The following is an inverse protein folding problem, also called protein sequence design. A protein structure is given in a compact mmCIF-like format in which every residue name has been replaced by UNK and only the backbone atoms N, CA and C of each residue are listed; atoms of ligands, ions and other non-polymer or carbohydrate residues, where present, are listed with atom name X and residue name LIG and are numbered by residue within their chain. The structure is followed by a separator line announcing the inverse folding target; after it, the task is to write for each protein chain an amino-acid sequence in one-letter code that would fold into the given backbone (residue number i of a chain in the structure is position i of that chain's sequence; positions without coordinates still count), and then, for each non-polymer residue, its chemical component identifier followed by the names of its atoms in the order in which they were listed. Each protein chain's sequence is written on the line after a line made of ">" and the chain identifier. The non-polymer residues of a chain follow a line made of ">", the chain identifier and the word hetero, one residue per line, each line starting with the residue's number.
data_IF_863497465184
#
_entry.id   IF_863497465184
#
_cell.length_a   1.000
_cell.length_b   1.000
_cell.length_c   1.000
_cell.angle_alpha   90.00
_cell.angle_beta   90.00
_cell.angle_gamma   90.00
#
_symmetry.space_group_name_H-M   'P 1'
#
loop_
_entity.id
_entity.type
_entity.pdbx_description
1 polymer ?
#
# COMPACT_ATOMS: atom_id res chain seq x y z
N UNK A 1 13.36 17.02 -7.38
CA UNK A 1 12.06 18.01 -7.09
C UNK A 1 10.59 16.76 -7.90
N UNK A 2 10.25 16.41 -7.18
CA UNK A 2 9.29 15.54 -7.69
C UNK A 2 8.10 15.73 -6.01
N UNK A 3 7.91 16.27 -5.78
CA UNK A 3 6.45 16.61 -4.75
C UNK A 3 5.11 16.25 -5.24
N UNK A 4 4.80 14.69 -5.92
CA UNK A 4 4.01 14.68 -6.61
C UNK A 4 2.20 14.67 -5.68
N UNK A 5 2.06 16.02 -6.41
CA UNK A 5 0.50 16.32 -5.72
C UNK A 5 -0.58 15.00 -6.18
N UNK A 6 -0.85 14.36 -5.15
CA UNK A 6 -2.16 13.29 -5.28
C UNK A 6 -2.82 13.54 -6.43
N UNK A 7 -3.26 14.56 -6.43
CA UNK A 7 -4.20 15.25 -7.96
C UNK A 7 -3.63 14.86 -8.78
N UNK A 8 -2.14 14.65 -9.17
CA UNK A 8 -1.88 14.39 -10.39
C UNK A 8 -2.51 13.14 -10.54
N UNK A 9 -2.49 12.07 -9.83
CA UNK A 9 -3.29 10.78 -10.24
C UNK A 9 -4.56 10.95 -10.61
N UNK A 10 -5.35 11.58 -10.58
CA UNK A 10 -6.57 11.82 -10.91
C UNK A 10 -7.20 11.79 -12.39
N UNK A 11 -7.60 11.18 -12.62
CA UNK A 11 -8.17 10.54 -13.96
C UNK A 11 -8.82 12.28 -14.29
N UNK A 12 -8.77 12.42 -15.74
CA UNK A 12 -9.10 13.73 -15.98
C UNK A 12 -10.21 13.94 -16.51
N UNK A 13 -11.29 12.40 -16.65
CA UNK A 13 -12.46 12.73 -17.06
C UNK A 13 -13.30 12.53 -16.19
N UNK A 14 -12.94 12.72 -14.42
CA UNK A 14 -13.62 12.90 -13.52
C UNK A 14 -14.18 14.74 -13.40
N UNK A 15 -13.14 15.36 -14.19
CA UNK A 15 -13.55 16.63 -14.31
C UNK A 15 -13.48 17.63 -12.93
N UNK A 16 -12.43 17.24 -11.82
CA UNK A 16 -12.03 17.77 -10.95
C UNK A 16 -13.59 17.39 -9.30
N UNK A 17 -14.52 16.63 -10.37
CA UNK A 17 -15.40 16.06 -9.42
C UNK A 17 -14.21 14.61 -8.38
N UNK A 18 -13.32 15.21 -7.45
CA UNK A 18 -12.86 14.53 -6.66
C UNK A 18 -12.58 15.12 -5.42
N UNK A 19 -12.81 14.07 -4.35
CA UNK A 19 -12.65 14.30 -2.82
C UNK A 19 -11.14 13.62 -2.47
N UNK A 20 -10.65 14.51 -2.45
CA UNK A 20 -9.14 14.74 -2.05
C UNK A 20 -8.79 13.56 -0.77
N UNK A 21 -9.48 13.71 0.01
CA UNK A 21 -9.73 12.29 1.32
C UNK A 21 -10.26 10.83 0.38
N UNK A 22 -11.30 10.96 -0.35
CA UNK A 22 -11.29 9.36 -0.97
C UNK A 22 -10.42 9.21 -1.67
N UNK A 23 -9.65 10.26 -2.95
CA UNK A 23 -8.52 9.81 -3.44
C UNK A 23 -7.03 9.16 -2.80
N UNK A 24 -6.67 10.30 -1.72
CA UNK A 24 -6.00 9.50 -0.59
C UNK A 24 -5.99 8.28 0.30
N UNK A 25 -7.23 7.73 0.47
CA UNK A 25 -7.84 6.73 1.22
C UNK A 25 -7.87 5.59 0.17
N UNK A 26 -8.06 6.09 -1.29
CA UNK A 26 -7.94 5.55 -2.80
C UNK A 26 -6.54 4.81 -3.46
N UNK A 27 -5.62 5.44 -3.24
CA UNK A 27 -4.68 5.02 -3.54
C UNK A 27 -3.65 4.55 -2.29
N UNK A 28 -3.85 5.08 -0.63
CA UNK A 28 -3.51 3.48 0.49
C UNK A 28 -3.59 2.58 0.42
N UNK A 29 -4.83 1.86 -0.15
CA UNK A 29 -5.77 0.57 -0.39
C UNK A 29 -4.70 0.23 -1.54
N UNK A 30 -4.65 0.66 -2.92
CA UNK A 30 -4.18 0.68 -4.38
C UNK A 30 -2.49 -0.51 -3.68
N UNK A 31 -2.15 0.44 -2.89
CA UNK A 31 -0.64 0.17 -2.30
C UNK A 31 -0.35 -0.66 -1.96
N UNK A 32 -1.80 -0.86 -0.71
CA UNK A 32 -1.72 -1.88 -0.11
C UNK A 32 -2.05 -3.49 -0.65
N UNK A 33 -2.82 -3.16 -1.69
CA UNK A 33 -3.23 -4.75 -2.39
C UNK A 33 -2.29 -5.06 -3.53
N UNK A 34 -1.12 -4.11 -3.70
CA UNK A 34 -0.11 -4.43 -4.70
C UNK A 34 0.82 -4.94 -4.13
N UNK A 35 0.91 -5.10 -2.66
CA UNK A 35 2.43 -5.20 -2.38
C UNK A 35 2.83 -6.56 -2.64
N UNK A 36 4.37 -7.22 -2.78
CA UNK A 36 5.17 -8.00 -3.12
C UNK A 36 4.73 -9.20 -2.65
N UNK A 37 4.32 -9.31 -0.98
CA UNK A 37 4.29 -10.33 0.10
C UNK A 37 2.85 -10.47 -0.25
N UNK A 38 2.12 -11.60 -0.77
CA UNK A 38 1.05 -11.99 -0.58
C UNK A 38 0.17 -11.79 0.72
N UNK A 39 1.01 -12.18 1.71
CA UNK A 39 0.85 -12.55 2.97
C UNK A 39 0.34 -10.70 3.80
N UNK A 40 0.94 -9.82 3.27
CA UNK A 40 0.69 -8.20 3.34
C UNK A 40 -0.46 -7.38 2.44
N UNK A 41 -1.39 -8.41 1.80
CA UNK A 41 -2.25 -7.82 1.04
C UNK A 41 -3.61 -7.90 1.62
N UNK A 42 -4.71 -6.75 1.95
CA UNK A 42 -5.43 -7.21 2.39
C UNK A 42 -6.59 -8.11 2.05
N UNK A 43 -7.78 -8.84 2.50
CA UNK A 43 -8.81 -9.41 2.37
C UNK A 43 -9.59 -8.86 1.37
N UNK A 44 -10.15 -8.90 0.18
CA UNK A 44 -11.58 -8.43 0.10
C UNK A 44 -12.66 -7.35 0.65
N UNK A 45 -12.86 -7.91 2.03
CA UNK A 45 -13.23 -7.96 3.07
C UNK A 45 -13.13 -6.48 4.13
N UNK A 46 -11.84 -6.81 3.98
CA UNK A 46 -10.88 -5.62 4.37
C UNK A 46 -10.88 -4.51 3.51
N UNK A 47 -10.56 -4.87 2.38
CA UNK A 47 -10.87 -3.71 0.94
C UNK A 47 -11.57 -3.16 1.20
N UNK A 48 -12.94 -3.17 1.46
CA UNK A 48 -14.21 -2.63 1.34
C UNK A 48 -14.17 -1.66 1.77
N UNK A 49 -14.03 -2.23 3.63
CA UNK A 49 -14.21 -1.46 4.76
C UNK A 49 -13.14 -0.39 4.81
N UNK A 50 -11.89 -0.03 4.19
CA UNK A 50 -10.99 0.35 3.92
C UNK A 50 -11.52 1.67 2.82
N UNK A 51 -12.13 1.29 1.36
CA UNK A 51 -13.26 1.77 1.01
C UNK A 51 -14.01 2.91 1.16
N UNK A 52 -14.59 2.13 2.23
CA UNK A 52 -15.53 2.60 2.77
C UNK A 52 -15.24 4.06 3.80
N UNK A 53 -14.10 3.89 4.41
CA UNK A 53 -13.92 4.67 5.43
C UNK A 53 -13.76 4.39 6.75
N UNK A 54 -14.71 3.03 6.70
CA UNK A 54 -14.90 2.23 8.00
C UNK A 54 -13.84 2.20 9.36
N UNK A 55 -12.75 2.20 8.83
CA UNK A 55 -11.57 1.95 9.28
C UNK A 55 -9.90 2.61 9.29
N UNK A 56 -9.33 3.20 9.92
CA UNK A 56 -8.08 3.87 9.41
C UNK A 56 -6.86 3.12 8.71
N UNK A 57 -6.64 3.76 7.71
CA UNK A 57 -5.57 2.75 7.10
C UNK A 57 -4.08 3.49 7.13
N UNK A 58 -3.03 2.89 8.00
CA UNK A 58 -1.88 2.73 7.75
C UNK A 58 -0.95 3.24 6.26
N UNK A 59 -0.20 3.93 6.53
CA UNK A 59 0.81 3.89 5.15
C UNK A 59 1.57 2.83 4.80
N UNK A 60 1.03 2.28 3.53
CA UNK A 60 1.52 1.09 3.48
C UNK A 60 3.03 0.62 3.70
N UNK A 61 4.09 -0.40 3.40
CA UNK A 61 4.79 -0.83 3.18
C UNK A 61 6.06 -0.30 2.13
N UNK A 62 7.08 0.44 2.22
CA UNK A 62 7.72 0.49 0.77
C UNK A 62 7.77 -0.58 0.11
N UNK A 63 7.45 -0.73 -1.56
CA UNK A 63 7.95 -1.75 -2.27
C UNK A 63 9.67 -1.93 -1.92
N UNK A 64 9.54 -4.02 -2.10
CA UNK A 64 11.04 -4.22 -2.07
C UNK A 64 12.05 -4.07 -3.11
N UNK A 65 11.20 -3.30 -4.27
CA UNK A 65 11.73 -3.00 -5.34
C UNK A 65 12.63 -1.90 -5.03
N UNK A 66 12.56 -0.92 -4.25
CA UNK A 66 13.39 0.30 -4.05
C UNK A 66 14.01 0.22 -2.81
N UNK A 67 13.47 -0.79 -2.12
CA UNK A 67 15.05 -1.74 -1.38
C UNK A 67 15.95 -1.76 -1.89
N UNK A 68 16.02 -2.71 -2.54
CA UNK A 68 16.90 -3.18 -4.00
C UNK A 68 17.67 -2.35 -4.06
N UNK A 69 17.35 -0.75 -4.63
CA UNK A 69 18.13 0.21 -5.47
C UNK A 69 19.40 0.37 -4.57
N UNK A 70 18.98 0.08 -3.35
CA UNK A 70 20.55 0.45 -2.27
C UNK A 70 21.34 -0.29 -2.11
N UNK A 71 21.26 -1.96 -2.92
CA UNK A 71 22.48 -2.42 -2.90
C UNK A 71 22.78 -2.26 -4.34
N UNK A 72 21.77 -2.05 -5.43
CA UNK A 72 22.77 -1.57 -6.61
C UNK A 72 23.38 0.05 -6.41
N UNK A 73 23.61 0.62 -5.05
CA UNK A 73 24.30 1.96 -4.76
C UNK A 73 23.60 3.23 -5.72
N UNK A 74 22.09 2.95 -5.86
CA UNK A 74 21.31 4.22 -6.15
C UNK A 74 21.00 4.98 -4.50
N UNK A 75 21.26 4.91 -3.98
CA UNK A 75 21.45 5.04 -2.71
C UNK A 75 20.45 7.10 -2.57
N UNK A 76 20.40 7.73 -3.85
CA UNK A 76 19.80 9.20 -4.20
C UNK A 76 18.46 8.94 -4.49
N UNK A 77 18.59 8.06 -5.05
CA UNK A 77 16.73 7.74 -5.18
C UNK A 77 15.48 6.77 -4.24
N UNK A 78 16.42 6.03 -3.28
CA UNK A 78 15.77 5.49 -2.45
C UNK A 78 15.92 7.01 -1.35
N UNK A 79 16.60 7.51 -1.38
CA UNK A 79 16.50 9.21 -0.33
C UNK A 79 15.18 9.76 -0.74
N UNK A 80 15.30 10.13 -2.46
CA UNK A 80 14.11 10.89 -2.47
C UNK A 80 12.63 9.81 -2.25
N UNK A 81 12.69 9.09 -2.50
CA UNK A 81 11.56 8.18 -2.28
C UNK A 81 11.10 7.90 -0.98
N UNK A 82 12.25 7.72 -0.11
CA UNK A 82 11.55 7.82 1.71
C UNK A 82 11.41 8.74 2.01
N UNK A 83 11.63 10.19 1.70
CA UNK A 83 11.40 12.12 2.01
C UNK A 83 9.90 11.90 1.55
N UNK A 84 9.74 11.33 0.94
CA UNK A 84 7.91 11.69 0.16
C UNK A 84 7.13 10.83 1.16
N UNK A 85 7.55 9.26 1.83
CA UNK A 85 6.91 8.36 2.58
C UNK A 85 6.74 8.98 3.82
N UNK A 86 8.00 10.10 4.28
CA UNK A 86 7.60 10.51 6.19
C UNK A 86 7.12 11.14 6.28
N UNK A 87 6.76 12.34 5.11
CA UNK A 87 6.10 13.43 5.39
C UNK A 87 4.48 13.07 5.84
N UNK A 88 4.21 12.20 5.57
CA UNK A 88 2.81 11.46 5.75
C UNK A 88 2.87 10.45 7.16
N UNK A 89 3.75 10.81 8.08
CA UNK A 89 3.60 10.10 9.28
C UNK A 89 2.64 10.71 10.67
N UNK A 90 1.81 10.81 11.29
CA UNK A 90 1.52 10.22 12.91
C UNK A 90 0.36 9.80 12.72
N UNK A 91 -0.09 8.46 13.02
CA UNK A 91 -0.73 7.91 13.87
C UNK A 91 0.18 6.37 14.78
N UNK A 92 -0.38 6.12 15.43
CA UNK A 92 -0.21 4.43 16.08
C UNK A 92 -1.26 3.47 15.98
N UNK A 93 -0.89 2.54 15.54
CA UNK A 93 -1.89 1.03 16.15
C UNK A 93 -0.65 0.19 17.05
N UNK A 94 -1.80 -0.14 18.50
CA UNK A 94 -1.29 -1.55 19.27
C UNK A 94 -1.65 -2.83 18.47
N UNK A 95 -0.35 -3.31 17.76
CA UNK A 95 -1.28 -4.94 17.55
C UNK A 95 -1.43 -5.84 18.39
N UNK A 96 -2.46 -6.52 17.94
CA UNK A 96 -2.36 -7.14 18.75
C UNK A 96 -2.15 -9.23 17.70
N UNK A 97 -1.51 -9.96 18.75
CA UNK A 97 -0.67 -11.01 17.26
C UNK A 97 -1.93 -12.28 17.27
N UNK A 98 -2.74 -12.67 16.63
CA UNK A 98 -3.37 -13.82 16.58
C UNK A 98 -3.55 -13.75 15.08
N UNK A 99 -3.34 -15.36 14.08
CA UNK A 99 -3.46 -16.55 14.72
C UNK A 99 -3.31 -17.60 13.70
N UNK A 100 -2.41 -18.55 13.66
CA UNK A 100 -1.69 -19.41 12.40
C UNK A 100 -2.39 -20.01 11.63
N UNK A 101 -1.50 -19.58 10.41
CA UNK A 101 -2.67 -20.12 9.01
C UNK A 101 -2.20 -21.66 8.79
N UNK A 102 -3.03 -22.40 8.63
CA UNK A 102 -3.28 -23.98 7.81
C UNK A 102 -3.35 -23.83 6.38
N UNK A 103 -2.32 -24.81 5.86
CA UNK A 103 -2.20 -24.85 4.87
C UNK A 103 -2.36 -25.85 4.24
N UNK A 104 -3.52 -26.52 3.33
CA UNK A 104 -4.17 -27.79 2.68
C UNK A 104 -3.24 -28.38 1.39
N UNK A 105 -1.84 -28.96 1.70
CA UNK A 105 -1.81 -29.38 0.59
C UNK A 105 -2.66 -30.49 -0.46
N UNK A 106 -2.83 -30.30 -1.61
CA UNK A 106 -3.83 -31.24 -2.64
C UNK A 106 -2.51 -31.54 -3.38
N UNK A 107 -2.65 -33.06 -3.32
CA UNK A 107 -1.35 -33.67 -4.19
C UNK A 107 -2.55 -34.08 -5.54
N UNK A 108 -1.72 -33.18 -6.51
CA UNK A 108 -2.24 -33.73 -7.76
C UNK A 108 -1.99 -35.33 -8.25
N UNK A 109 -2.46 -36.14 -8.41
CA UNK A 109 -1.82 -37.51 -8.80
C UNK A 109 -2.09 -37.47 -10.32
N UNK A 110 -0.79 -38.00 -10.65
CA UNK A 110 0.08 -37.86 -12.28
C UNK A 110 -1.16 -39.43 -12.74
N UNK A 111 -2.03 -39.17 -14.25
CA UNK A 111 -2.93 -39.71 -15.55
C UNK A 111 -1.34 -40.22 -16.23
#
# INVERSE_FOLDING_TARGET
>A
MANGSPMKAVDRRLNGAVDEEELMRSLRVAFWCIQDEVSLRPTMGEVVRMLEGSININSPPMPQTVLELIEEGLEQVYRAMKREYNHSSSFTMASHPSSHATCSYSTMSPR
#
